data_IF_780508575822
#
_entry.id   IF_780508575822
#
_cell.length_a   1.000
_cell.length_b   1.000
_cell.length_c   1.000
_cell.angle_alpha   90.00
_cell.angle_beta   90.00
_cell.angle_gamma   90.00
#
_symmetry.space_group_name_H-M   'P 1'
#
loop_
_entity.id
_entity.type
_entity.pdbx_description
1 polymer ?
#
# COMPACT_ATOMS: atom_id res chain seq x y z
N UNK A 1 19.55 -5.28 -25.68
CA UNK A 1 19.51 -5.09 -24.73
C UNK A 1 20.64 -4.69 -23.12
N UNK A 2 20.72 -3.31 -23.22
CA UNK A 2 22.09 -3.28 -22.15
C UNK A 2 21.38 -2.60 -21.20
N UNK A 3 21.10 -3.44 -20.38
CA UNK A 3 20.94 -3.10 -19.00
C UNK A 3 22.18 -3.65 -17.98
N UNK A 4 23.27 -2.56 -17.56
CA UNK A 4 23.73 -2.70 -16.61
C UNK A 4 23.53 -3.62 -15.24
N UNK A 5 23.84 -4.62 -14.15
CA UNK A 5 23.90 -5.52 -13.60
C UNK A 5 22.70 -4.89 -12.38
N UNK A 6 23.11 -3.48 -12.40
CA UNK A 6 22.44 -2.50 -10.98
C UNK A 6 20.62 -2.35 -11.55
N UNK A 7 21.25 -2.06 -12.94
CA UNK A 7 19.41 -1.46 -13.60
C UNK A 7 18.58 -2.78 -13.23
N UNK A 8 19.12 -4.11 -13.81
CA UNK A 8 18.34 -5.12 -13.39
C UNK A 8 17.51 -5.85 -12.35
N UNK A 9 18.77 -5.22 -11.36
CA UNK A 9 18.24 -5.44 -9.73
C UNK A 9 17.30 -4.37 -9.17
N UNK A 10 17.58 -2.98 -9.62
CA UNK A 10 16.36 -2.31 -9.27
C UNK A 10 15.35 -2.50 -10.09
N UNK A 11 15.21 -3.00 -11.63
CA UNK A 11 13.93 -3.25 -11.80
C UNK A 11 13.30 -3.84 -11.36
N UNK A 12 14.01 -5.35 -10.86
CA UNK A 12 13.59 -6.03 -9.79
C UNK A 12 12.46 -5.70 -8.65
N UNK A 13 13.44 -5.13 -7.56
CA UNK A 13 12.67 -4.40 -6.68
C UNK A 13 11.44 -3.49 -6.93
N UNK A 14 11.35 -2.88 -8.02
CA UNK A 14 10.73 -1.93 -8.21
C UNK A 14 9.54 -2.79 -8.75
N UNK A 15 9.55 -3.79 -9.22
CA UNK A 15 8.26 -4.45 -10.05
C UNK A 15 7.60 -5.73 -8.96
N UNK A 16 8.57 -5.81 -7.63
CA UNK A 16 8.47 -6.77 -6.39
C UNK A 16 7.47 -5.27 -5.53
N UNK A 17 7.53 -4.43 -5.25
CA UNK A 17 7.53 -3.33 -4.67
C UNK A 17 5.78 -2.74 -5.33
N UNK A 18 5.85 -2.40 -6.76
CA UNK A 18 4.61 -2.41 -7.19
C UNK A 18 3.88 -3.67 -7.05
N UNK A 19 3.74 -5.07 -7.18
CA UNK A 19 3.11 -6.12 -6.91
C UNK A 19 2.54 -6.35 -5.23
N UNK A 20 3.31 -5.80 -4.23
CA UNK A 20 2.84 -5.46 -2.69
C UNK A 20 1.69 -4.52 -2.96
N UNK A 21 2.20 -3.29 -3.51
CA UNK A 21 0.88 -2.19 -3.80
C UNK A 21 -0.31 -2.64 -4.17
N UNK A 22 -0.17 -3.34 -5.25
CA UNK A 22 -1.52 -3.80 -5.70
C UNK A 22 -2.05 -4.81 -4.81
N UNK A 23 -1.26 -5.70 -4.06
CA UNK A 23 -1.83 -6.94 -3.67
C UNK A 23 -2.65 -5.89 -2.03
N UNK A 24 -1.78 -4.83 -1.49
CA UNK A 24 -2.38 -4.18 -0.31
C UNK A 24 -3.66 -3.57 -0.73
N UNK A 25 -3.46 -2.60 -1.88
CA UNK A 25 -4.73 -1.94 -2.66
C UNK A 25 -6.13 -2.96 -2.86
N UNK A 26 -6.41 -3.97 -3.04
CA UNK A 26 -6.89 -4.71 -3.58
C UNK A 26 -7.40 -4.92 -1.69
N UNK A 27 -6.70 -5.75 -0.92
CA UNK A 27 -7.12 -6.04 0.70
C UNK A 27 -7.64 -4.76 1.25
N UNK A 28 -7.13 -3.56 0.81
CA UNK A 28 -7.63 -2.39 1.25
C UNK A 28 -8.99 -1.93 1.34
N UNK A 29 -9.49 -2.76 -0.52
CA UNK A 29 -10.60 -2.40 -0.55
C UNK A 29 -12.25 -3.39 -0.48
N UNK A 30 -11.46 -4.88 0.00
CA UNK A 30 -12.13 -5.45 0.68
C UNK A 30 -12.00 -5.05 1.84
N UNK A 31 -11.36 -4.40 2.65
CA UNK A 31 -11.24 -4.28 4.24
C UNK A 31 -12.67 -3.56 3.83
N UNK A 32 -12.24 -2.16 3.62
CA UNK A 32 -12.92 -0.63 3.34
C UNK A 32 -14.42 -1.27 3.06
N UNK A 33 -14.74 -2.36 2.07
CA UNK A 33 -15.90 -2.59 1.86
C UNK A 33 -16.78 -3.71 2.94
N UNK A 34 -16.00 -4.35 3.52
CA UNK A 34 -16.22 -5.28 4.86
C UNK A 34 -16.44 -4.40 5.96
N UNK A 35 -15.78 -2.94 5.82
CA UNK A 35 -16.11 -2.05 7.26
C UNK A 35 -17.26 -1.14 6.89
N UNK A 36 -17.65 -1.32 5.50
CA UNK A 36 -18.92 -0.67 5.16
C UNK A 36 -20.37 -1.28 5.28
N UNK A 37 -20.22 -2.59 5.11
CA UNK A 37 -21.21 -3.59 5.46
C UNK A 37 -21.71 -3.92 7.25
N UNK A 38 -20.61 -4.24 7.55
CA UNK A 38 -20.91 -3.81 9.25
C UNK A 38 -21.79 -2.53 9.63
N UNK A 39 -20.81 -1.59 9.36
CA UNK A 39 -21.47 0.08 9.63
C UNK A 39 -22.56 -0.35 9.52
N UNK A 40 -22.99 -0.58 8.26
CA UNK A 40 -24.57 -0.08 7.46
C UNK A 40 -25.39 -1.26 8.17
N UNK A 41 -25.16 -2.25 8.86
CA UNK A 41 -25.93 -3.49 9.53
C UNK A 41 -25.65 -3.45 10.99
N UNK A 42 -24.67 -2.17 11.40
CA UNK A 42 -24.98 -1.96 13.14
C UNK A 42 -24.09 -3.19 13.33
N UNK A 43 -23.78 -4.17 12.88
CA UNK A 43 -23.30 -5.41 13.37
C UNK A 43 -21.62 -5.34 14.39
N UNK A 44 -21.57 -5.65 14.97
CA UNK A 44 -20.07 -5.80 15.51
C UNK A 44 -19.60 -6.87 14.55
N UNK A 45 -18.52 -5.70 14.56
CA UNK A 45 -16.80 -6.25 13.24
C UNK A 45 -16.10 -7.52 14.04
N UNK A 46 -16.12 -8.89 13.65
CA UNK A 46 -15.19 -9.47 14.25
C UNK A 46 -13.88 -9.23 14.47
N UNK A 47 -12.94 -9.58 15.94
CA UNK A 47 -12.16 -8.78 16.55
C UNK A 47 -10.77 -9.28 15.48
N UNK A 48 -10.90 -10.48 14.91
CA UNK A 48 -9.77 -11.09 13.33
C UNK A 48 -9.78 -9.49 12.80
N UNK A 49 -10.69 -9.25 11.85
CA UNK A 49 -10.67 -8.52 10.84
C UNK A 49 -9.84 -7.29 11.59
N UNK A 50 -10.75 -6.39 12.87
CA UNK A 50 -9.25 -5.28 12.98
C UNK A 50 -8.25 -5.58 13.44
N UNK A 51 -7.75 -6.05 14.05
CA UNK A 51 -6.76 -6.84 14.59
C UNK A 51 -5.66 -7.27 13.18
N UNK A 52 -6.10 -7.74 11.92
CA UNK A 52 -5.46 -7.54 10.22
C UNK A 52 -6.15 -6.35 9.85
N UNK A 53 -6.56 -5.47 10.35
CA UNK A 53 -6.78 -4.23 9.32
C UNK A 53 -5.49 -3.31 10.18
N UNK A 54 -5.26 -3.15 11.43
CA UNK A 54 -4.26 -2.85 12.45
C UNK A 54 -2.83 -2.98 11.97
N UNK A 55 -2.68 -3.74 11.76
CA UNK A 55 -1.50 -4.96 11.33
C UNK A 55 -1.01 -4.66 10.01
N UNK A 56 -2.09 -4.85 8.94
CA UNK A 56 -1.94 -4.24 7.67
C UNK A 56 -1.62 -2.80 7.58
N UNK A 57 -1.90 -1.56 8.49
CA UNK A 57 -1.60 -0.18 8.68
C UNK A 57 0.00 -0.17 8.77
N UNK A 58 -0.10 -0.60 10.02
CA UNK A 58 1.76 -1.03 10.33
C UNK A 58 2.77 -1.15 9.35
N UNK A 59 1.94 -2.29 9.05
CA UNK A 59 2.69 -2.59 7.25
C UNK A 59 2.80 -1.46 6.41
N UNK A 60 1.20 -0.87 5.88
CA UNK A 60 1.54 -0.03 5.04
C UNK A 60 2.29 1.34 5.09
N UNK A 61 2.32 1.62 6.27
CA UNK A 61 3.32 2.46 6.89
C UNK A 61 4.69 2.67 6.80
N UNK A 62 5.49 1.11 6.64
CA UNK A 62 6.57 1.20 6.28
C UNK A 62 7.44 0.59 5.00
N UNK A 63 5.40 0.25 4.31
CA UNK A 63 5.95 0.00 3.16
C UNK A 63 5.91 2.03 2.03
N UNK A 64 4.86 2.51 2.73
CA UNK A 64 5.15 4.12 2.39
C UNK A 64 6.25 4.38 2.10
N UNK A 65 6.68 4.52 3.53
CA UNK A 65 8.12 4.73 3.98
C UNK A 65 9.26 4.59 3.10
N UNK A 66 9.24 2.81 2.88
CA UNK A 66 10.08 2.39 2.04
C UNK A 66 9.92 3.28 0.40
N UNK A 67 9.12 2.91 -0.10
CA UNK A 67 8.88 4.28 -1.29
C UNK A 67 9.07 5.30 -1.75
N UNK A 68 8.73 6.37 -0.86
CA UNK A 68 9.65 7.24 -0.44
C UNK A 68 10.73 7.74 -0.04
N UNK A 69 11.20 6.51 0.53
CA UNK A 69 13.34 6.75 0.30
C UNK A 69 13.74 5.60 -0.93
N UNK A 70 13.45 5.12 -1.63
CA UNK A 70 13.34 4.86 -3.19
C UNK A 70 13.36 5.35 -4.40
N UNK A 71 12.23 6.22 -3.98
CA UNK A 71 11.82 7.70 -5.26
C UNK A 71 13.52 8.83 -4.92
N UNK A 72 13.66 8.62 -3.40
CA UNK A 72 14.18 9.57 -2.99
C UNK A 72 15.92 9.66 -3.68
N UNK A 73 16.18 7.95 -3.52
CA UNK A 73 17.50 7.71 -4.05
C UNK A 73 17.65 7.49 -5.69
N UNK A 74 16.17 7.21 -6.26
CA UNK A 74 16.47 7.01 -7.96
C UNK A 74 16.54 8.76 -8.12
N UNK A 75 15.78 9.74 -7.24
CA UNK A 75 16.32 10.86 -8.15
C UNK A 75 17.82 11.20 -7.88
N UNK A 76 17.95 10.88 -6.80
CA UNK A 76 19.54 11.16 -5.94
C UNK A 76 20.45 10.73 -6.90
N UNK A 77 20.79 9.51 -7.09
CA UNK A 77 21.73 8.29 -7.39
C UNK A 77 21.55 8.32 -8.75
N UNK A 78 20.30 7.60 -9.52
CA UNK A 78 19.94 7.34 -10.66
C UNK A 78 19.40 7.74 -11.87
N UNK A 79 19.05 8.76 -11.48
CA UNK A 79 18.36 9.83 -12.56
C UNK A 79 19.36 10.10 -13.66
N UNK A 80 20.35 10.52 -13.83
CA UNK A 80 21.43 10.79 -14.37
C UNK A 80 21.98 9.57 -14.92
N UNK A 81 21.75 8.65 -14.86
CA UNK A 81 22.96 7.31 -15.25
C UNK A 81 21.75 6.70 -15.89
N UNK A 82 20.75 6.76 -16.30
CA UNK A 82 19.71 5.81 -16.58
C UNK A 82 18.34 6.33 -18.11
N UNK A 83 18.93 6.57 -19.01
CA UNK A 83 18.15 7.13 -20.12
C UNK A 83 16.62 6.40 -20.82
N UNK A 84 16.38 5.12 -20.07
CA UNK A 84 15.71 3.93 -20.93
C UNK A 84 14.50 2.80 -19.79
N UNK A 85 14.81 3.59 -19.20
CA UNK A 85 13.84 2.65 -17.90
C UNK A 85 12.46 3.23 -17.93
N UNK A 86 11.55 2.34 -17.85
CA UNK A 86 10.04 2.49 -17.78
C UNK A 86 9.36 2.64 -16.07
N UNK A 87 9.92 3.78 -15.85
CA UNK A 87 9.59 4.36 -14.29
C UNK A 87 8.03 4.70 -13.98
N UNK A 88 7.40 4.61 -15.01
CA UNK A 88 5.96 4.62 -14.75
C UNK A 88 5.50 3.67 -13.75
N UNK A 89 5.98 3.02 -13.84
CA UNK A 89 4.96 1.70 -12.70
C UNK A 89 5.61 2.25 -11.45
N UNK A 90 6.73 3.03 -11.20
CA UNK A 90 7.16 3.48 -9.85
C UNK A 90 6.77 4.47 -9.02
N UNK A 91 6.33 5.33 -10.51
CA UNK A 91 5.67 6.64 -9.68
C UNK A 91 3.95 5.87 -9.56
N UNK A 92 3.50 5.17 -10.60
CA UNK A 92 2.28 4.89 -10.35
C UNK A 92 1.92 4.47 -8.37
N UNK A 93 3.02 3.12 -8.67
CA UNK A 93 2.87 2.44 -7.47
C UNK A 93 3.03 3.38 -6.02
N UNK A 94 4.34 5.07 -6.06
CA UNK A 94 4.69 5.69 -5.14
C UNK A 94 3.10 6.50 -4.67
N UNK A 95 2.14 6.78 -5.51
CA UNK A 95 1.57 7.64 -5.68
C UNK A 95 0.02 6.92 -4.90
N UNK A 96 -0.18 5.17 -5.90
CA UNK A 96 -1.05 4.27 -4.87
C UNK A 96 -1.02 4.01 -3.78
N UNK A 97 0.42 3.79 -2.97
CA UNK A 97 0.75 3.64 -1.98
C UNK A 97 -0.09 4.34 -0.41
N UNK A 98 0.03 5.76 -1.14
CA UNK A 98 -0.56 6.77 -0.61
C UNK A 98 -2.26 6.26 -0.15
N UNK A 99 -2.83 6.21 -1.12
CA UNK A 99 -4.11 6.01 -1.68
C UNK A 99 -4.60 4.76 -0.88
N UNK A 100 -4.01 3.39 -0.98
CA UNK A 100 -4.31 2.31 -0.55
C UNK A 100 -4.02 2.54 1.11
N UNK A 101 -2.99 3.49 1.52
CA UNK A 101 -3.20 3.87 2.94
C UNK A 101 -4.33 4.67 3.72
N UNK A 102 -5.08 5.68 2.68
CA UNK A 102 -5.96 6.41 3.27
C UNK A 102 -7.05 5.48 2.76
N UNK A 103 -7.21 4.36 2.65
CA UNK A 103 -8.46 3.37 2.54
C UNK A 103 -8.16 2.38 3.57
N UNK A 104 -7.14 2.04 4.04
CA UNK A 104 -6.76 1.35 4.97
C UNK A 104 -7.11 1.79 6.46
N UNK A 105 -6.63 3.19 6.73
CA UNK A 105 -7.46 4.10 7.74
C UNK A 105 -8.81 4.27 7.81
N UNK A 106 -9.36 4.54 6.63
CA UNK A 106 -11.18 4.46 6.46
C UNK A 106 -11.75 3.26 6.91
N UNK A 107 -11.40 2.25 6.45
CA UNK A 107 -11.78 0.71 6.44
C UNK A 107 -11.39 0.64 7.93
N UNK A 108 -10.32 0.70 9.20
CA UNK A 108 -10.20 0.85 10.12
C UNK A 108 -10.87 1.74 11.61
N UNK A 109 -11.17 2.96 11.08
CA UNK A 109 -12.36 3.79 11.53
C UNK A 109 -13.45 3.01 11.65
N UNK A 110 -13.95 2.62 10.29
CA UNK A 110 -15.21 1.86 10.05
C UNK A 110 -15.76 0.87 11.25
N UNK A 111 -15.10 -0.23 10.98
CA UNK A 111 -14.61 -1.54 11.79
C UNK A 111 -14.53 -1.06 12.91
N UNK A 112 -13.45 0.03 13.94
CA UNK A 112 -13.82 0.11 15.08
C UNK A 112 -14.73 0.72 15.93
N UNK A 113 -15.74 1.72 14.84
CA UNK A 113 -17.09 2.51 14.93
C UNK A 113 -18.34 1.26 15.23
N UNK A 114 -18.04 0.28 14.53
CA UNK A 114 -19.09 -0.99 14.79
C UNK A 114 -18.85 -1.48 16.24
N UNK A 115 -17.47 -1.72 16.45
CA UNK A 115 -17.82 -2.30 17.75
C UNK A 115 -18.01 -1.62 19.33
N UNK A 116 -18.01 -0.44 18.93
CA UNK A 116 -18.93 0.68 19.69
C UNK A 116 -20.50 0.84 19.62
N UNK A 117 -20.89 -0.30 19.00
CA UNK A 117 -22.60 -0.09 18.29
C UNK A 117 -23.03 -1.46 18.97
N UNK A 118 -21.94 -2.43 19.60
CA UNK A 118 -22.72 -3.64 20.05
C UNK A 118 -23.09 -3.23 21.75
N UNK A 119 -22.31 -2.16 22.24
CA UNK A 119 -22.53 -1.62 23.46
C UNK A 119 -24.02 -1.75 23.56
#
# INVERSE_FOLDING_TARGET
MDGSPQTTKFQMYQNIYFKISLCLLTLGLIMFGLGMIFANQVEASPPVLILLTVFLQYYHFVHVTYGVGSLIYFFIKIKNKIQNIKIVKTIVSIVLSPISYFLFYVASILLFMTQCASD
#
